data_IF_876848818435
#
_entry.id   IF_876848818435
#
_cell.length_a   1.000
_cell.length_b   1.000
_cell.length_c   1.000
_cell.angle_alpha   90.00
_cell.angle_beta   90.00
_cell.angle_gamma   90.00
#
_symmetry.space_group_name_H-M   'P 1'
#
loop_
_entity.id
_entity.type
_entity.pdbx_description
1 polymer ?
#
# COMPACT_ATOMS: atom_id res chain seq x y z
N UNK A 1 -4.79 -23.27 0.07
CA UNK A 1 -5.48 -22.51 -0.13
C UNK A 1 -6.53 -21.78 0.66
N UNK A 2 -5.62 -20.98 1.71
CA UNK A 2 -7.32 -20.51 2.65
C UNK A 2 -7.85 -19.56 1.76
N UNK A 3 -8.96 -19.29 1.28
CA UNK A 3 -10.13 -19.05 0.75
C UNK A 3 -10.25 -17.74 1.71
N UNK A 4 -10.72 -16.69 1.45
CA UNK A 4 -11.05 -15.70 2.14
C UNK A 4 -12.74 -16.40 3.09
N UNK A 5 -13.06 -16.55 4.24
CA UNK A 5 -13.97 -17.31 4.70
C UNK A 5 -15.63 -16.45 4.22
N UNK A 6 -15.83 -15.26 4.47
CA UNK A 6 -16.32 -14.20 3.70
C UNK A 6 -17.20 -14.78 2.37
N UNK A 7 -15.91 -15.07 1.76
CA UNK A 7 -16.57 -15.31 -0.05
C UNK A 7 -17.23 -16.93 0.18
N UNK A 8 -16.30 -17.89 0.85
CA UNK A 8 -17.11 -19.19 1.17
C UNK A 8 -18.76 -19.11 1.68
N UNK A 9 -18.92 -18.34 2.44
CA UNK A 9 -19.87 -18.00 3.22
C UNK A 9 -20.86 -17.67 1.97
N UNK A 10 -21.01 -16.41 1.18
CA UNK A 10 -21.51 -16.06 0.19
C UNK A 10 -21.97 -17.11 -0.73
N UNK A 11 -20.86 -17.38 -0.85
CA UNK A 11 -21.53 -18.89 -2.22
C UNK A 11 -22.32 -19.74 -1.28
N UNK A 12 -22.27 -20.29 -0.07
CA UNK A 12 -22.64 -21.38 0.89
C UNK A 12 -24.63 -20.52 0.82
N UNK A 13 -24.57 -19.67 1.17
CA UNK A 13 -25.55 -19.06 1.11
C UNK A 13 -26.50 -18.73 -0.07
N UNK A 14 -25.57 -18.61 -1.35
CA UNK A 14 -26.35 -18.23 -2.79
C UNK A 14 -26.81 -19.87 -3.07
N UNK A 15 -25.98 -21.01 -2.54
CA UNK A 15 -26.31 -22.31 -2.77
C UNK A 15 -27.35 -22.89 -2.27
N UNK A 16 -27.84 -22.50 -0.89
CA UNK A 16 -29.02 -22.84 0.23
C UNK A 16 -29.74 -22.51 -0.52
N UNK A 17 -30.02 -21.42 -0.74
CA UNK A 17 -30.99 -20.34 -1.35
C UNK A 17 -32.12 -21.00 -3.19
N UNK A 18 -31.19 -20.72 -3.48
CA UNK A 18 -31.09 -21.71 -4.68
C UNK A 18 -30.36 -22.25 -5.40
N UNK A 19 -30.41 -23.67 -4.79
CA UNK A 19 -29.59 -24.49 -5.17
C UNK A 19 -29.24 -25.06 -7.13
N UNK A 20 -29.95 -25.42 -7.52
CA UNK A 20 -29.79 -25.50 -9.00
C UNK A 20 -29.11 -24.48 -9.86
N UNK A 21 -29.71 -23.12 -9.44
CA UNK A 21 -29.18 -21.61 -10.10
C UNK A 21 -27.43 -21.43 -9.33
N UNK A 22 -27.22 -22.14 -7.79
CA UNK A 22 -26.16 -21.27 -7.27
C UNK A 22 -25.17 -22.59 -7.02
N UNK A 23 -25.25 -23.52 -7.58
CA UNK A 23 -24.57 -24.60 -8.11
C UNK A 23 -23.75 -24.19 -9.27
N UNK A 24 -24.68 -23.75 -10.17
CA UNK A 24 -24.06 -23.83 -11.71
C UNK A 24 -23.82 -21.98 -11.57
N UNK A 25 -24.13 -21.34 -10.68
CA UNK A 25 -22.65 -19.91 -10.75
C UNK A 25 -21.98 -20.25 -10.49
N UNK A 26 -21.80 -21.11 -9.34
CA UNK A 26 -20.81 -21.25 -8.20
C UNK A 26 -19.73 -22.35 -9.49
N UNK A 27 -20.16 -22.94 -10.60
CA UNK A 27 -19.19 -23.44 -11.40
C UNK A 27 -18.81 -22.49 -12.46
N UNK A 28 -19.40 -21.87 -12.61
CA UNK A 28 -18.77 -20.83 -14.03
C UNK A 28 -18.48 -20.00 -13.33
N UNK A 29 -18.34 -19.50 -11.86
CA UNK A 29 -17.96 -18.18 -11.63
C UNK A 29 -16.88 -18.47 -10.17
N UNK A 30 -17.26 -19.26 -9.41
CA UNK A 30 -16.33 -19.31 -7.95
C UNK A 30 -15.28 -19.82 -7.72
N UNK A 31 -14.76 -20.83 -9.27
CA UNK A 31 -13.46 -21.02 -9.75
C UNK A 31 -12.64 -19.55 -10.42
N UNK A 32 -12.14 -18.90 -9.86
CA UNK A 32 -11.47 -17.14 -11.05
C UNK A 32 -10.45 -18.17 -11.22
N UNK A 33 -10.13 -18.63 -12.72
CA UNK A 33 -8.44 -18.64 -13.07
C UNK A 33 -7.46 -17.33 -12.24
N UNK A 34 -8.31 -15.63 -12.73
CA UNK A 34 -7.75 -14.74 -12.36
C UNK A 34 -7.02 -14.31 -11.04
N UNK A 35 -7.75 -15.08 -10.53
CA UNK A 35 -6.97 -14.95 -9.02
C UNK A 35 -5.71 -16.29 -8.71
N UNK A 36 -5.69 -17.31 -9.38
CA UNK A 36 -4.46 -18.29 -9.28
C UNK A 36 -3.63 -17.45 -10.06
N UNK A 37 -3.92 -16.18 -11.50
CA UNK A 37 -2.65 -15.89 -11.77
C UNK A 37 -1.68 -14.73 -11.02
N UNK A 38 -2.78 -13.94 -10.60
CA UNK A 38 -2.75 -13.18 -9.68
C UNK A 38 -1.49 -13.27 -8.57
N UNK A 39 -2.17 -14.85 -7.62
CA UNK A 39 -1.22 -14.95 -6.55
C UNK A 39 0.20 -15.54 -7.17
N UNK A 40 0.11 -16.05 -8.64
CA UNK A 40 1.49 -16.49 -8.77
C UNK A 40 2.47 -15.39 -9.04
N UNK A 41 2.05 -14.39 -9.61
CA UNK A 41 2.14 -13.07 -9.92
C UNK A 41 2.99 -12.37 -8.62
N UNK A 42 2.01 -12.35 -7.94
CA UNK A 42 2.23 -12.09 -6.43
C UNK A 42 3.68 -12.90 -5.48
N UNK A 43 3.56 -13.84 -5.54
CA UNK A 43 4.58 -14.85 -4.99
C UNK A 43 5.86 -14.63 -6.02
N UNK A 44 5.66 -14.35 -7.08
CA UNK A 44 7.07 -13.60 -7.89
C UNK A 44 7.51 -12.72 -7.46
N UNK A 45 6.82 -11.31 -7.47
CA UNK A 45 7.20 -10.23 -6.87
C UNK A 45 7.72 -10.36 -5.68
N UNK A 46 7.01 -11.19 -4.38
CA UNK A 46 7.59 -11.53 -2.98
C UNK A 46 9.07 -12.33 -3.45
N UNK A 47 9.32 -13.21 -4.25
CA UNK A 47 10.88 -13.89 -4.45
C UNK A 47 11.41 -12.78 -4.48
N UNK A 48 11.37 -12.31 -6.03
CA UNK A 48 12.20 -11.05 -6.72
C UNK A 48 12.63 -10.09 -5.55
N UNK A 49 11.47 -9.43 -4.43
CA UNK A 49 11.85 -8.87 -3.34
C UNK A 49 12.26 -9.19 -2.09
N UNK A 50 12.46 -10.40 -1.96
CA UNK A 50 13.03 -11.32 -1.17
C UNK A 50 14.80 -11.00 -0.55
N UNK A 51 15.59 -10.66 -2.06
CA UNK A 51 16.69 -9.90 -1.53
C UNK A 51 17.26 -8.74 -0.91
N UNK A 52 16.39 -7.94 -1.54
CA UNK A 52 16.03 -6.30 -1.00
C UNK A 52 15.76 -6.75 0.60
N UNK A 53 14.99 -6.80 1.39
CA UNK A 53 14.79 -7.52 2.49
C UNK A 53 15.46 -8.29 3.37
N UNK A 54 17.18 -8.72 3.14
CA UNK A 54 17.68 -9.00 4.12
C UNK A 54 18.20 -8.19 5.29
N UNK A 55 17.43 -8.84 6.22
CA UNK A 55 17.87 -8.43 7.83
C UNK A 55 19.20 -8.79 8.15
N UNK A 56 19.41 -8.03 9.36
CA UNK A 56 20.87 -8.20 9.98
C UNK A 56 20.35 -9.00 11.43
N UNK A 57 21.54 -10.17 10.90
CA UNK A 57 21.26 -11.41 12.22
C UNK A 57 21.39 -10.50 13.29
N UNK A 58 22.82 -10.00 13.16
CA UNK A 58 23.26 -8.98 14.45
C UNK A 58 22.26 -8.54 14.94
N UNK A 59 21.52 -7.33 14.75
CA UNK A 59 20.58 -6.63 15.37
C UNK A 59 19.52 -7.65 15.90
N UNK A 60 19.29 -9.01 15.17
CA UNK A 60 18.12 -10.07 15.47
C UNK A 60 18.69 -10.55 17.31
N UNK A 61 20.17 -10.89 17.12
CA UNK A 61 20.43 -11.29 18.27
C UNK A 61 20.47 -10.41 19.31
N UNK A 62 20.80 -9.07 19.29
CA UNK A 62 21.08 -8.32 20.19
C UNK A 62 19.65 -7.79 20.71
N UNK A 63 18.67 -7.68 19.83
CA UNK A 63 16.85 -7.91 20.29
C UNK A 63 16.73 -8.84 21.16
N UNK A 64 16.94 -10.09 20.98
CA UNK A 64 17.00 -11.39 22.25
C UNK A 64 17.65 -10.96 22.97
N UNK A 65 18.86 -10.44 23.46
CA UNK A 65 19.35 -10.17 24.58
C UNK A 65 18.57 -9.16 25.49
N UNK A 66 17.97 -7.93 24.52
CA UNK A 66 17.32 -6.68 25.47
C UNK A 66 15.86 -7.19 25.53
N UNK A 67 15.03 -7.72 24.58
CA UNK A 67 13.30 -7.77 24.93
C UNK A 67 13.26 -9.15 23.99
N UNK A 68 13.22 -10.69 24.95
CA UNK A 68 12.59 -11.54 24.28
C UNK A 68 11.45 -11.57 23.79
N UNK A 69 10.22 -10.94 24.03
CA UNK A 69 8.88 -10.61 23.79
C UNK A 69 8.85 -9.92 22.37
N UNK A 70 9.72 -8.71 22.52
CA UNK A 70 9.89 -7.74 20.99
C UNK A 70 10.34 -9.30 19.77
N UNK A 71 11.66 -9.85 20.17
CA UNK A 71 12.15 -10.87 19.25
C UNK A 71 10.97 -11.45 19.10
N UNK A 72 10.04 -12.38 19.60
CA UNK A 72 9.18 -13.48 18.95
C UNK A 72 8.33 -12.26 18.27
N UNK A 73 7.91 -11.12 18.81
CA UNK A 73 6.69 -10.70 17.82
C UNK A 73 7.54 -10.32 16.35
N UNK A 74 9.02 -9.93 16.41
CA UNK A 74 9.84 -9.44 15.52
C UNK A 74 10.29 -11.01 13.83
N UNK A 75 10.02 -12.20 15.04
CA UNK A 75 10.35 -13.33 14.24
C UNK A 75 9.03 -13.74 13.29
N UNK A 76 8.07 -13.83 14.14
CA UNK A 76 6.53 -13.50 13.56
C UNK A 76 6.68 -12.70 12.42
N UNK A 77 6.89 -11.97 12.12
CA UNK A 77 6.86 -10.40 11.71
C UNK A 77 7.58 -10.90 10.15
N UNK A 78 8.50 -11.65 10.63
CA UNK A 78 10.14 -12.44 9.50
C UNK A 78 9.37 -13.47 8.82
N UNK A 79 8.86 -14.23 9.80
CA UNK A 79 8.46 -15.28 8.98
C UNK A 79 7.32 -14.84 7.81
N UNK A 80 6.22 -14.58 8.35
CA UNK A 80 4.83 -14.19 7.64
C UNK A 80 5.06 -13.53 6.51
N UNK A 81 5.35 -12.27 7.11
CA UNK A 81 5.55 -11.12 6.10
C UNK A 81 6.97 -10.50 5.58
N UNK A 82 8.00 -11.42 5.58
CA UNK A 82 9.33 -10.98 5.44
C UNK A 82 10.13 -9.80 5.38
N UNK A 83 9.20 -9.28 6.20
CA UNK A 83 10.12 -7.82 6.79
C UNK A 83 11.03 -7.88 8.05
N UNK A 84 12.23 -7.79 7.99
CA UNK A 84 13.28 -8.04 9.09
C UNK A 84 13.15 -6.81 9.88
N UNK A 85 13.74 -7.24 11.42
CA UNK A 85 14.33 -6.19 12.54
C UNK A 85 15.16 -5.10 11.56
N UNK A 86 15.28 -4.07 12.17
CA UNK A 86 16.06 -3.03 11.54
C UNK A 86 16.31 -2.10 12.76
N UNK A 87 17.93 -1.73 13.40
CA UNK A 87 18.35 -0.68 14.07
C UNK A 87 18.45 0.47 13.49
N UNK A 88 19.18 1.46 14.52
CA UNK A 88 19.63 2.83 13.90
C UNK A 88 18.41 3.60 13.37
N UNK A 89 17.27 3.35 14.02
CA UNK A 89 15.95 3.88 13.36
C UNK A 89 15.89 5.03 14.54
N UNK A 90 15.02 6.40 14.58
CA UNK A 90 14.57 7.11 15.66
C UNK A 90 13.51 7.20 15.01
N UNK A 91 12.18 7.22 16.16
CA UNK A 91 10.83 7.29 15.45
C UNK A 91 10.29 9.13 16.25
N UNK A 92 9.42 9.72 15.68
CA UNK A 92 8.71 10.86 16.38
C UNK A 92 7.36 10.79 16.11
N UNK A 93 6.65 10.67 17.08
CA UNK A 93 4.86 10.75 16.98
C UNK A 93 4.52 12.08 17.23
N UNK A 94 3.60 12.31 16.05
CA UNK A 94 2.11 12.94 15.85
C UNK A 94 1.25 12.80 16.41
N UNK A 95 0.54 13.81 17.03
CA UNK A 95 -0.88 13.71 17.57
C UNK A 95 -2.07 13.72 17.01
N UNK A 96 -1.40 14.77 15.80
CA UNK A 96 -2.57 15.47 14.87
C UNK A 96 -1.76 15.82 13.78
N UNK A 97 -2.32 15.94 12.70
CA UNK A 97 -1.98 15.82 11.17
C UNK A 97 -1.28 17.33 10.82
N UNK A 98 -1.37 18.24 11.42
CA UNK A 98 -1.41 19.87 11.41
C UNK A 98 0.16 19.88 12.03
N UNK A 99 0.69 19.19 13.32
CA UNK A 99 2.07 19.12 13.93
C UNK A 99 3.01 18.37 12.64
N UNK A 100 2.49 17.11 12.07
CA UNK A 100 3.51 16.12 11.05
C UNK A 100 3.29 16.94 9.50
N UNK A 101 1.79 17.76 9.16
CA UNK A 101 2.09 18.81 7.55
C UNK A 101 3.84 19.47 7.59
N UNK A 102 4.00 20.59 8.49
CA UNK A 102 5.09 21.18 8.27
C UNK A 102 6.51 20.27 8.16
N UNK A 103 6.82 18.90 9.24
CA UNK A 103 7.42 18.31 9.43
C UNK A 103 7.35 17.41 7.61
N UNK A 104 6.31 16.70 6.80
CA UNK A 104 6.64 15.66 5.69
C UNK A 104 6.45 16.98 5.02
N UNK A 105 6.14 18.69 4.58
CA UNK A 105 6.66 20.07 3.81
C UNK A 105 8.04 19.27 3.87
N UNK A 106 8.63 20.35 4.57
CA UNK A 106 10.40 20.01 5.01
C UNK A 106 11.09 19.31 4.79
N UNK A 107 10.70 17.78 5.13
CA UNK A 107 10.99 16.85 4.09
C UNK A 107 11.14 16.11 2.64
N UNK A 108 10.18 16.80 2.13
CA UNK A 108 9.92 16.20 0.92
C UNK A 108 10.72 18.06 0.03
N UNK A 109 10.65 18.78 0.55
CA UNK A 109 11.67 20.01 0.04
C UNK A 109 13.51 19.53 0.15
N UNK A 110 13.63 19.10 0.79
CA UNK A 110 14.48 18.42 0.96
C UNK A 110 15.37 17.31 -0.11
N UNK A 111 14.31 16.24 -0.40
CA UNK A 111 14.72 15.21 -1.60
C UNK A 111 15.41 15.27 -2.42
N UNK A 112 16.36 14.43 -2.65
CA UNK A 112 17.27 14.93 -3.52
C UNK A 112 17.52 13.53 -4.54
N UNK A 113 17.41 12.48 -3.86
CA UNK A 113 16.75 11.00 -5.01
C UNK A 113 15.81 10.72 -5.39
N UNK A 114 14.80 10.15 -4.45
CA UNK A 114 13.28 9.88 -4.93
C UNK A 114 12.21 10.19 -3.76
N UNK A 115 11.22 10.36 -4.02
CA UNK A 115 10.03 10.69 -3.28
C UNK A 115 8.99 9.42 -3.70
N UNK A 116 8.30 8.69 -2.65
CA UNK A 116 7.45 7.03 -2.82
C UNK A 116 6.39 7.32 -1.85
N UNK A 117 5.09 7.71 -2.50
CA UNK A 117 4.02 8.49 -1.98
C UNK A 117 3.06 7.05 -1.88
N UNK A 118 2.42 6.38 -1.34
CA UNK A 118 0.97 5.74 -0.71
C UNK A 118 -0.15 6.16 -0.39
N UNK A 119 -1.65 6.71 -0.95
CA UNK A 119 -2.39 7.11 0.28
C UNK A 119 -3.54 6.40 -0.40
N UNK A 120 -4.58 5.67 0.69
CA UNK A 120 -5.81 5.86 0.40
C UNK A 120 -6.45 6.41 -0.13
N UNK A 121 -6.57 8.14 0.49
CA UNK A 121 -7.64 8.88 -0.21
C UNK A 121 -6.43 9.87 -0.46
N UNK A 122 -6.71 10.41 -1.39
CA UNK A 122 -6.19 12.13 -1.81
C UNK A 122 -7.71 12.58 -1.97
N UNK A 123 -7.29 13.96 -1.62
CA UNK A 123 -8.65 15.10 -1.55
C UNK A 123 -8.19 16.47 -2.27
N UNK A 124 -8.27 16.75 -3.28
CA UNK A 124 -7.95 18.69 -3.89
C UNK A 124 -8.24 19.17 -2.52
N UNK A 125 -7.56 19.83 -1.90
CA UNK A 125 -6.97 20.80 -0.88
C UNK A 125 -5.67 21.13 -0.77
N UNK A 126 -5.78 22.69 0.49
CA UNK A 126 -4.65 23.02 0.66
C UNK A 126 -3.40 22.12 0.80
N UNK A 127 -3.27 21.37 1.68
CA UNK A 127 -2.81 20.50 2.62
C UNK A 127 -2.02 19.59 0.99
N UNK A 128 -2.91 18.96 -0.08
CA UNK A 128 -2.66 18.05 -1.39
C UNK A 128 -2.06 19.08 -2.39
N UNK A 129 -2.50 20.42 -2.38
CA UNK A 129 -1.64 21.06 -3.32
C UNK A 129 -0.52 21.61 -3.07
N UNK A 130 -0.21 22.23 -2.13
CA UNK A 130 1.39 22.10 -1.32
C UNK A 130 2.21 21.19 -2.00
N UNK A 131 1.93 19.83 -1.27
CA UNK A 131 2.77 18.65 -1.12
C UNK A 131 2.83 18.56 -2.76
N UNK A 132 1.90 18.82 -3.73
CA UNK A 132 1.95 18.26 -5.72
C UNK A 132 2.62 19.57 -6.24
N UNK A 133 2.58 20.51 -5.27
CA UNK A 133 3.28 21.52 -6.17
C UNK A 133 4.85 21.40 -5.39
N UNK A 134 5.73 20.61 -4.62
CA UNK A 134 6.63 20.02 -4.72
C UNK A 134 6.78 19.03 -5.18
N UNK A 135 6.31 18.20 -5.19
CA UNK A 135 6.21 17.10 -5.84
C UNK A 135 6.64 17.54 -7.58
N UNK A 136 5.45 18.33 -7.90
CA UNK A 136 6.31 18.59 -9.49
C UNK A 136 7.25 19.01 -9.49
N UNK A 137 7.84 20.48 -8.79
CA UNK A 137 9.06 20.97 -8.53
C UNK A 137 9.79 19.70 -8.74
N UNK A 138 10.35 18.67 -7.53
CA UNK A 138 10.86 17.81 -7.73
C UNK A 138 11.32 16.59 -8.63
N UNK A 139 10.49 16.34 -9.04
CA UNK A 139 10.47 15.87 -10.64
C UNK A 139 10.89 16.50 -11.69
N UNK A 140 10.53 17.59 -11.90
CA UNK A 140 11.29 19.10 -12.77
C UNK A 140 12.84 18.91 -12.26
N UNK A 141 13.35 18.71 -11.25
CA UNK A 141 14.76 18.59 -10.88
C UNK A 141 15.26 17.70 -10.90
N UNK A 142 14.76 16.46 -11.34
CA UNK A 142 15.12 14.56 -11.59
C UNK A 142 14.88 14.14 -10.32
N UNK A 143 14.37 14.44 -9.44
CA UNK A 143 13.91 13.15 -8.02
C UNK A 143 12.94 12.08 -8.73
N UNK A 144 13.00 10.91 -8.35
CA UNK A 144 12.24 9.71 -9.06
C UNK A 144 10.73 10.02 -8.17
N UNK A 145 9.85 11.10 -8.45
CA UNK A 145 8.68 11.27 -8.10
C UNK A 145 7.37 10.23 -7.89
N UNK A 146 7.03 8.97 -7.37
CA UNK A 146 6.22 8.24 -7.64
C UNK A 146 5.20 8.29 -6.53
N UNK A 147 4.10 7.64 -7.16
CA UNK A 147 2.56 7.91 -6.17
C UNK A 147 1.68 7.39 -6.60
N UNK A 148 0.99 6.56 -5.83
CA UNK A 148 0.11 5.19 -5.99
C UNK A 148 -1.14 5.27 -5.10
N UNK A 149 -2.34 5.84 -5.60
CA UNK A 149 -3.58 5.72 -4.73
C UNK A 149 -4.40 5.07 -4.44
N UNK A 150 -5.08 4.69 -4.06
CA UNK A 150 -6.20 3.35 -4.45
C UNK A 150 -7.80 4.14 -4.83
N UNK A 151 -7.95 3.24 -6.19
CA UNK A 151 -9.49 4.00 -7.05
C UNK A 151 -10.43 3.58 -6.29
N UNK A 152 -10.82 3.08 -5.45
CA UNK A 152 -12.01 3.42 -5.06
C UNK A 152 -12.13 4.98 -3.84
N UNK A 153 -11.57 5.01 -2.82
CA UNK A 153 -11.13 6.26 -1.89
C UNK A 153 -11.08 7.21 -2.95
N UNK A 154 -10.37 6.88 -4.08
CA UNK A 154 -10.36 8.71 -4.29
C UNK A 154 -11.86 8.53 -5.83
N UNK A 155 -12.48 7.90 -5.46
CA UNK A 155 -13.70 7.58 -6.76
C UNK A 155 -14.43 9.62 -7.02
N UNK A 156 -14.91 9.96 -5.76
CA UNK A 156 -15.17 10.92 -6.10
C UNK A 156 -14.38 12.20 -5.21
N UNK A 157 -13.26 11.95 -5.14
CA UNK A 157 -12.29 12.97 -4.47
C UNK A 157 -11.31 13.93 -5.14
N UNK A 158 -11.02 13.12 -6.68
CA UNK A 158 -10.16 13.12 -7.89
C UNK A 158 -10.45 12.89 -8.76
N UNK A 159 -10.09 13.85 -10.21
CA UNK A 159 -11.07 13.88 -11.45
C UNK A 159 -10.69 12.46 -12.25
N UNK A 160 -11.35 12.44 -13.25
CA UNK A 160 -10.95 10.89 -14.37
C UNK A 160 -9.73 11.46 -14.67
N UNK A 161 -9.14 10.19 -14.38
CA UNK A 161 -7.72 10.32 -15.44
C UNK A 161 -6.80 11.06 -15.09
N UNK A 162 -7.08 11.31 -13.23
CA UNK A 162 -5.97 12.24 -12.80
C UNK A 162 -4.83 11.58 -12.49
N UNK A 163 -4.40 9.79 -12.56
CA UNK A 163 -2.72 8.99 -13.00
C UNK A 163 -2.64 10.12 -14.33
N UNK A 164 -2.95 9.95 -15.36
CA UNK A 164 -2.45 10.92 -16.43
C UNK A 164 -1.83 11.95 -16.29
N UNK A 165 -2.75 12.73 -15.54
CA UNK A 165 -2.66 14.25 -15.21
C UNK A 165 -0.90 14.52 -14.47
N UNK A 166 -0.97 13.48 -13.60
CA UNK A 166 0.17 13.16 -12.30
C UNK A 166 1.40 12.94 -13.18
N UNK A 167 1.33 11.97 -14.40
CA UNK A 167 2.23 11.54 -15.25
C UNK A 167 2.60 12.84 -16.54
N UNK A 168 1.44 13.74 -17.13
CA UNK A 168 2.19 15.26 -17.62
C UNK A 168 2.92 15.90 -16.93
N UNK A 169 2.73 15.92 -15.95
CA UNK A 169 3.68 16.92 -14.47
C UNK A 169 4.70 16.22 -14.00
N UNK A 170 5.31 14.97 -14.46
CA UNK A 170 6.65 14.30 -14.19
C UNK A 170 6.32 13.39 -13.23
N UNK A 171 5.33 12.96 -12.46
CA UNK A 171 5.01 12.26 -11.39
C UNK A 171 5.07 10.64 -11.70
N UNK A 172 5.81 10.01 -11.67
CA UNK A 172 5.07 8.44 -11.95
C UNK A 172 4.03 7.97 -10.80
N UNK A 173 2.18 7.85 -11.74
CA UNK A 173 1.56 7.80 -10.75
C UNK A 173 0.64 5.95 -11.47
N UNK A 174 0.29 5.51 -10.19
CA UNK A 174 -0.60 4.40 -10.40
C UNK A 174 -1.62 4.32 -9.59
N UNK A 175 -2.62 3.52 -10.19
CA UNK A 175 -4.10 3.47 -9.46
C UNK A 175 -4.22 2.37 -9.02
N UNK A 176 -4.10 1.95 -7.69
CA UNK A 176 -4.36 0.86 -6.80
C UNK A 176 -5.68 0.21 -6.97
N UNK A 177 -5.74 -0.93 -7.71
CA UNK A 177 -7.16 -1.65 -8.33
C UNK A 177 -8.52 -0.68 -8.52
N UNK A 178 -8.37 -0.32 -9.54
CA UNK A 178 -8.72 0.83 -10.14
C UNK A 178 -10.58 0.37 -10.68
N UNK A 179 -11.30 1.27 -9.79
CA UNK A 179 -13.02 0.79 -9.80
C UNK A 179 -13.27 0.38 -11.07
N UNK A 180 -13.63 -0.49 -11.25
CA UNK A 180 -14.95 -1.05 -12.55
C UNK A 180 -16.04 -1.96 -12.11
N UNK A 181 -17.10 -1.02 -12.71
CA UNK A 181 -18.51 -1.39 -12.06
C UNK A 181 -18.50 -2.86 -12.92
N UNK A 182 -18.11 -3.76 -12.22
CA UNK A 182 -18.42 -4.84 -12.76
C UNK A 182 -18.19 -5.88 -11.14
N UNK A 183 -19.42 -6.52 -10.88
CA UNK A 183 -19.43 -7.37 -9.87
C UNK A 183 -18.29 -8.40 -9.35
N UNK A 184 -16.98 -7.67 -9.23
CA UNK A 184 -16.31 -8.85 -8.50
C UNK A 184 -15.73 -8.89 -7.27
N UNK A 185 -15.81 -9.46 -6.49
CA UNK A 185 -15.20 -9.69 -5.15
C UNK A 185 -13.46 -9.17 -4.72
N UNK A 186 -12.76 -9.13 -5.67
CA UNK A 186 -11.35 -8.82 -6.02
C UNK A 186 -11.31 -7.07 -5.52
N UNK A 187 -12.57 -6.32 -6.25
CA UNK A 187 -13.04 -4.98 -6.21
C UNK A 187 -13.02 -4.54 -4.55
N UNK A 188 -12.80 -5.44 -3.24
CA UNK A 188 -13.19 -5.71 -2.25
C UNK A 188 -11.43 -5.06 -1.46
N UNK A 189 -9.99 -5.65 -1.96
CA UNK A 189 -9.07 -5.19 -1.71
C UNK A 189 -8.69 -3.87 -2.32
N UNK A 190 -8.72 -3.09 -0.41
CA UNK A 190 -8.22 -1.80 -1.18
C UNK A 190 -7.18 -1.36 -0.14
N UNK A 191 -6.12 -0.62 -0.77
CA UNK A 191 -4.92 -0.04 -0.06
C UNK A 191 -5.21 0.66 1.00
N UNK A 192 -5.26 0.63 2.36
CA UNK A 192 -5.51 1.08 3.07
C UNK A 192 -4.46 2.39 3.84
N UNK A 193 -3.40 1.83 2.97
CA UNK A 193 -1.82 2.61 3.97
C UNK A 193 -1.81 4.14 3.61
N UNK A 194 -1.27 4.89 4.07
CA UNK A 194 -0.99 6.15 3.84
C UNK A 194 0.71 6.06 4.58
N UNK A 195 1.77 6.32 3.66
CA UNK A 195 3.09 6.14 3.68
C UNK A 195 3.39 7.18 2.31
N UNK A 196 4.52 7.71 3.29
CA UNK A 196 5.36 8.42 2.65
C UNK A 196 7.12 8.12 2.91
N UNK A 197 8.14 8.25 1.54
CA UNK A 197 9.30 7.32 1.45
C UNK A 197 9.96 8.37 1.06
N UNK A 198 10.86 8.99 2.07
CA UNK A 198 11.77 10.25 1.15
C UNK A 198 13.24 9.93 1.11
N UNK A 199 14.16 9.25 -0.03
CA UNK A 199 15.83 9.40 -0.17
C UNK A 199 15.76 8.09 0.58
N UNK A 200 14.98 7.12 1.16
CA UNK A 200 14.74 5.79 2.29
C UNK A 200 15.67 6.19 3.40
N UNK A 201 15.83 7.45 3.71
CA UNK A 201 16.04 7.69 5.51
C UNK A 201 14.78 8.69 5.98
N UNK A 202 13.73 8.94 5.40
CA UNK A 202 12.52 9.32 6.30
C UNK A 202 11.38 8.84 5.78
N UNK A 203 11.01 8.32 6.55
CA UNK A 203 9.38 8.09 6.52
C UNK A 203 8.12 8.44 7.09
N UNK A 204 7.18 8.72 6.58
CA UNK A 204 5.61 9.16 7.58
C UNK A 204 4.75 7.61 7.06
N UNK A 205 4.34 7.66 7.91
CA UNK A 205 3.18 6.52 8.02
C UNK A 205 2.36 6.77 8.99
N UNK A 206 0.80 6.83 8.81
CA UNK A 206 -0.21 6.82 10.15
C UNK A 206 -1.53 6.53 9.19
N UNK A 207 -2.74 7.07 10.36
CA UNK A 207 -3.78 7.66 9.83
C UNK A 207 -4.48 8.65 9.29
N UNK A 208 -3.86 9.02 8.65
CA UNK A 208 -4.16 10.51 7.91
C UNK A 208 -3.97 10.71 6.50
N UNK A 209 -5.22 10.76 5.51
CA UNK A 209 -5.26 10.79 3.76
C UNK A 209 -4.87 12.83 3.84
N UNK A 210 -4.61 12.47 2.30
CA UNK A 210 -4.00 13.93 1.77
C UNK A 210 -5.36 14.25 0.48
#
# INVERSE_FOLDING_TARGET
KKINPSYKLAWTMLILIFPVFGVSLYLLFGKSRIGAVMEQHYQNLIDETAEYLEGSELTRKRLNEDDRSMRIQSDYIWQYSRYPVHENTTAEYFQVGDDMFPVLVHELEQAKHFIFIEYFIINDGVMWQTILNILEKKAKEGVDVRLIYDGFGCLTTLPYKYDQEMRRRGIKCEVFNRFRPILNIIQNNRDHRKICVIDGWTGFTGGINR
#
